data_IF_846787625770
#
_entry.id   IF_846787625770
#
_cell.length_a   1.000
_cell.length_b   1.000
_cell.length_c   1.000
_cell.angle_alpha   90.00
_cell.angle_beta   90.00
_cell.angle_gamma   90.00
#
_symmetry.space_group_name_H-M   'P 1'
#
loop_
_entity.id
_entity.type
_entity.pdbx_description
1 polymer ?
#
# COMPACT_ATOMS: atom_id res chain seq x y z
N UNK A 1 -64.11 14.37 0.65
CA UNK A 1 -65.48 14.45 -0.19
C UNK A 1 -65.52 14.19 -1.41
N UNK A 2 -66.11 12.65 -1.53
CA UNK A 2 -66.80 12.10 -2.62
C UNK A 2 -65.49 11.34 -3.17
N UNK A 3 -65.40 9.91 -3.19
CA UNK A 3 -66.75 8.54 -4.05
C UNK A 3 -67.21 8.76 -5.08
N UNK A 4 -67.07 7.41 -5.63
CA UNK A 4 -67.59 6.72 -6.52
C UNK A 4 -67.30 6.63 -7.97
N UNK A 5 -67.71 5.59 -8.64
CA UNK A 5 -67.27 4.17 -7.88
C UNK A 5 -67.74 3.59 -9.79
N UNK A 6 -67.54 2.02 -9.85
CA UNK A 6 -68.20 0.65 -10.65
C UNK A 6 -68.79 0.97 -12.00
N UNK A 7 -68.57 0.53 -12.80
CA UNK A 7 -69.33 -1.35 -13.08
C UNK A 7 -68.85 -0.90 -14.58
N UNK A 8 -68.65 -2.12 -14.98
CA UNK A 8 -69.02 -3.49 -15.82
C UNK A 8 -70.58 -3.22 -16.53
N UNK A 9 -69.96 -3.90 -17.88
CA UNK A 9 -70.92 -4.30 -18.70
C UNK A 9 -70.49 -5.37 -19.69
N UNK A 10 -70.81 -6.56 -19.35
CA UNK A 10 -70.63 -8.00 -20.80
C UNK A 10 -71.55 -7.52 -21.75
N UNK A 11 -71.62 -7.72 -23.33
CA UNK A 11 -72.44 -8.42 -24.17
C UNK A 11 -71.55 -9.45 -24.91
N UNK A 12 -71.96 -10.82 -25.34
CA UNK A 12 -71.94 -11.80 -25.26
C UNK A 12 -72.91 -11.48 -26.82
N UNK A 13 -72.01 -11.92 -28.06
CA UNK A 13 -73.08 -12.80 -29.34
C UNK A 13 -72.49 -13.67 -30.14
N UNK A 14 -73.01 -14.53 -29.94
CA UNK A 14 -72.15 -16.27 -30.94
C UNK A 14 -72.93 -15.75 -32.24
N UNK A 15 -72.61 -16.36 -33.14
CA UNK A 15 -73.07 -17.04 -34.51
C UNK A 15 -71.76 -16.94 -35.29
N UNK A 16 -71.29 -17.92 -36.39
CA UNK A 16 -71.63 -19.16 -36.95
C UNK A 16 -70.91 -19.92 -37.62
N UNK A 17 -70.44 -20.67 -38.17
CA UNK A 17 -70.03 -21.90 -38.64
C UNK A 17 -69.72 -21.17 -40.19
N UNK A 18 -68.79 -21.86 -40.78
CA UNK A 18 -68.12 -22.61 -41.50
C UNK A 18 -67.00 -23.31 -41.98
N UNK A 19 -66.69 -24.54 -42.23
CA UNK A 19 -65.75 -25.45 -42.64
C UNK A 19 -65.24 -25.41 -43.55
N UNK A 20 -63.99 -25.21 -43.77
CA UNK A 20 -63.16 -25.35 -44.86
C UNK A 20 -61.40 -25.78 -44.70
N UNK A 21 -61.57 -27.00 -44.78
CA UNK A 21 -60.16 -28.36 -44.66
C UNK A 21 -59.53 -28.01 -45.74
N UNK A 22 -58.74 -27.13 -45.57
CA UNK A 22 -56.57 -27.39 -46.22
C UNK A 22 -56.19 -27.88 -45.19
N UNK A 23 -55.80 -29.22 -45.24
CA UNK A 23 -54.62 -29.66 -44.56
C UNK A 23 -52.71 -28.71 -45.55
N UNK A 24 -53.00 -27.55 -44.72
CA UNK A 24 -51.43 -27.73 -45.15
C UNK A 24 -50.47 -28.73 -44.33
N UNK A 25 -49.84 -29.76 -44.87
CA UNK A 25 -49.11 -30.53 -44.69
C UNK A 25 -47.93 -29.63 -44.18
N UNK A 26 -47.66 -29.03 -42.90
CA UNK A 26 -46.49 -27.99 -42.32
C UNK A 26 -45.56 -29.32 -42.39
N UNK A 27 -44.13 -29.22 -43.35
CA UNK A 27 -43.19 -30.16 -43.23
C UNK A 27 -42.52 -29.90 -42.15
N UNK A 28 -42.43 -30.09 -40.78
CA UNK A 28 -41.32 -29.94 -39.86
C UNK A 28 -40.20 -30.79 -39.94
N UNK A 29 -39.58 -29.49 -40.62
CA UNK A 29 -38.42 -30.14 -40.75
C UNK A 29 -37.92 -30.58 -39.80
N UNK A 30 -37.36 -32.01 -39.45
CA UNK A 30 -36.34 -32.38 -38.47
C UNK A 30 -34.81 -31.79 -39.25
N UNK A 31 -34.70 -31.01 -38.78
CA UNK A 31 -32.85 -31.13 -38.08
C UNK A 31 -32.86 -29.76 -37.03
N UNK A 32 -33.78 -30.05 -36.05
CA UNK A 32 -32.91 -29.34 -34.55
C UNK A 32 -33.00 -30.35 -33.68
N UNK A 33 -32.58 -31.80 -33.99
CA UNK A 33 -32.93 -33.13 -32.75
C UNK A 33 -31.12 -33.35 -32.38
N UNK A 34 -29.93 -32.64 -33.51
CA UNK A 34 -28.92 -33.10 -32.84
C UNK A 34 -27.57 -32.14 -32.63
N UNK A 35 -28.05 -31.23 -32.06
CA UNK A 35 -27.09 -30.66 -31.78
C UNK A 35 -27.18 -30.85 -29.94
N UNK A 36 -25.92 -31.12 -29.60
CA UNK A 36 -25.77 -31.67 -28.00
C UNK A 36 -26.30 -30.38 -26.85
N UNK A 37 -26.83 -31.02 -25.82
CA UNK A 37 -27.13 -29.87 -25.09
C UNK A 37 -26.02 -28.90 -24.57
N UNK A 38 -26.70 -27.60 -24.65
CA UNK A 38 -25.63 -26.77 -24.38
C UNK A 38 -24.82 -26.81 -23.32
N UNK A 39 -23.46 -27.06 -23.05
CA UNK A 39 -22.91 -27.28 -21.96
C UNK A 39 -21.81 -25.43 -21.66
N UNK A 40 -22.35 -25.26 -20.37
CA UNK A 40 -21.04 -24.43 -20.16
C UNK A 40 -20.93 -24.19 -18.28
N UNK A 41 -20.19 -24.48 -18.36
CA UNK A 41 -19.34 -24.58 -16.91
C UNK A 41 -18.27 -23.61 -16.65
N UNK A 42 -17.50 -23.46 -15.31
CA UNK A 42 -16.30 -22.81 -14.67
C UNK A 42 -15.91 -22.99 -13.21
N UNK A 43 -14.79 -23.16 -13.22
CA UNK A 43 -14.40 -24.08 -12.13
C UNK A 43 -12.67 -23.44 -12.23
N UNK A 44 -12.65 -23.16 -10.60
CA UNK A 44 -13.28 -23.13 -9.97
C UNK A 44 -14.64 -22.00 -9.71
N UNK A 45 -15.65 -21.72 -8.92
CA UNK A 45 -16.60 -20.59 -8.47
C UNK A 45 -16.14 -19.85 -7.37
N UNK A 46 -15.20 -19.93 -7.30
CA UNK A 46 -14.40 -18.94 -6.32
C UNK A 46 -13.11 -19.16 -6.53
N UNK A 47 -12.55 -17.89 -6.56
CA UNK A 47 -11.03 -17.75 -6.91
C UNK A 47 -10.35 -16.73 -5.91
N UNK A 48 -9.25 -17.52 -4.67
CA UNK A 48 -8.52 -16.50 -4.47
C UNK A 48 -7.31 -15.86 -5.04
N UNK A 49 -7.01 -15.06 -5.59
CA UNK A 49 -5.47 -14.72 -6.70
C UNK A 49 -4.58 -15.03 -5.83
N UNK A 50 -3.03 -16.05 -6.41
CA UNK A 50 -2.57 -16.20 -5.27
C UNK A 50 -1.79 -15.12 -5.95
N UNK A 51 -0.89 -14.40 -4.97
CA UNK A 51 0.56 -13.42 -4.80
C UNK A 51 1.63 -14.01 -6.09
N UNK A 52 1.79 -13.23 -6.56
CA UNK A 52 3.15 -13.45 -7.35
C UNK A 52 4.63 -12.52 -6.97
N UNK A 53 5.47 -13.19 -6.96
CA UNK A 53 6.73 -12.52 -6.19
C UNK A 53 7.23 -10.72 -6.36
N UNK A 54 6.54 -9.90 -7.70
CA UNK A 54 6.42 -8.88 -7.40
C UNK A 54 5.32 -8.08 -6.90
N UNK A 55 4.47 -8.75 -5.74
CA UNK A 55 3.18 -8.10 -5.49
C UNK A 55 1.75 -8.20 -6.37
N UNK A 56 2.25 -8.45 -7.45
CA UNK A 56 0.83 -8.92 -8.35
C UNK A 56 0.25 -10.43 -8.43
N UNK A 57 -1.24 -10.51 -8.24
CA UNK A 57 -1.01 -11.52 -8.26
C UNK A 57 -1.57 -12.34 -9.40
N UNK A 58 -2.06 -13.33 -9.84
CA UNK A 58 -2.44 -14.02 -10.46
C UNK A 58 -3.61 -15.39 -10.91
N UNK A 59 -4.28 -16.06 -10.97
CA UNK A 59 -5.30 -17.30 -10.83
C UNK A 59 -5.63 -17.85 -12.25
N UNK A 60 -6.45 -18.99 -12.20
CA UNK A 60 -6.90 -19.47 -14.02
C UNK A 60 -8.33 -20.11 -13.51
N UNK A 61 -9.08 -20.17 -14.15
CA UNK A 61 -10.01 -20.80 -14.10
C UNK A 61 -10.62 -21.81 -15.63
N UNK A 62 -10.97 -22.69 -15.40
CA UNK A 62 -11.17 -24.05 -16.13
C UNK A 62 -12.58 -23.49 -17.19
N UNK A 63 -12.90 -23.08 -18.61
CA UNK A 63 -13.84 -23.28 -18.83
C UNK A 63 -14.20 -24.07 -19.69
N UNK A 64 -14.94 -25.16 -19.32
CA UNK A 64 -16.09 -25.81 -20.75
C UNK A 64 -16.89 -25.77 -21.20
N UNK A 65 -17.26 -25.98 -22.57
CA UNK A 65 -18.56 -25.24 -23.09
C UNK A 65 -18.79 -25.78 -24.41
N UNK A 66 -19.51 -26.51 -24.96
CA UNK A 66 -20.12 -27.02 -26.58
C UNK A 66 -20.19 -25.32 -27.24
N UNK A 67 -20.46 -24.37 -27.33
CA UNK A 67 -20.75 -22.86 -27.33
C UNK A 67 -19.19 -22.02 -27.45
N UNK A 68 -19.41 -20.72 -28.44
CA UNK A 68 -18.69 -19.32 -28.43
C UNK A 68 -19.12 -19.38 -26.68
N UNK A 69 -17.79 -18.57 -26.60
CA UNK A 69 -18.69 -17.84 -24.84
C UNK A 69 -18.12 -16.34 -24.36
N UNK A 70 -17.83 -15.86 -23.73
CA UNK A 70 -17.66 -14.72 -23.62
C UNK A 70 -17.53 -14.26 -22.03
N UNK A 71 -16.54 -13.31 -21.40
CA UNK A 71 -16.38 -12.86 -20.27
C UNK A 71 -16.71 -11.81 -19.98
N UNK A 72 -17.47 -11.00 -18.90
CA UNK A 72 -17.66 -9.75 -18.81
C UNK A 72 -17.11 -9.63 -17.09
N UNK A 73 -16.39 -8.68 -17.14
CA UNK A 73 -15.96 -8.03 -15.21
C UNK A 73 -16.08 -6.35 -15.54
N UNK A 74 -16.77 -5.40 -14.30
CA UNK A 74 -16.80 -4.58 -14.41
C UNK A 74 -15.38 -3.81 -13.43
N UNK A 75 -14.60 -4.52 -12.95
CA UNK A 75 -13.42 -4.62 -12.57
C UNK A 75 -12.11 -4.23 -12.97
N UNK A 76 -12.05 -2.62 -13.15
CA UNK A 76 -11.05 -2.07 -13.49
C UNK A 76 -9.63 -2.96 -13.21
N UNK A 77 -9.12 -3.07 -12.40
CA UNK A 77 -8.31 -3.95 -12.02
C UNK A 77 -7.96 -5.07 -11.96
N UNK A 78 -9.20 -6.60 -12.68
CA UNK A 78 -8.33 -7.62 -12.81
C UNK A 78 -8.26 -7.38 -14.75
N UNK A 79 -7.54 -7.77 -15.18
CA UNK A 79 -7.11 -8.65 -16.39
C UNK A 79 -7.45 -10.04 -16.67
N UNK A 80 -8.17 -10.46 -17.58
CA UNK A 80 -8.56 -11.62 -18.01
C UNK A 80 -8.59 -11.67 -19.34
N UNK A 81 -7.55 -13.05 -19.68
CA UNK A 81 -6.83 -13.80 -21.08
C UNK A 81 -7.19 -15.51 -20.96
N UNK A 82 -8.29 -15.51 -22.05
CA UNK A 82 -8.82 -14.47 -22.93
C UNK A 82 -9.85 -14.09 -22.02
N UNK A 83 -10.73 -13.47 -22.96
CA UNK A 83 -11.84 -12.79 -22.37
C UNK A 83 -13.12 -13.51 -23.32
N UNK A 84 -12.57 -14.48 -24.34
CA UNK A 84 -13.80 -14.87 -25.33
C UNK A 84 -13.31 -16.32 -25.99
N UNK A 85 -13.72 -17.25 -26.44
CA UNK A 85 -13.40 -18.75 -26.83
C UNK A 85 -14.35 -18.91 -27.83
N UNK A 86 -13.80 -20.06 -28.73
CA UNK A 86 -14.93 -20.93 -29.54
C UNK A 86 -15.15 -22.36 -28.85
N UNK A 87 -16.00 -23.05 -29.29
CA UNK A 87 -16.47 -24.33 -29.15
C UNK A 87 -14.98 -24.85 -28.80
N UNK A 88 -14.56 -25.65 -27.83
CA UNK A 88 -13.30 -26.85 -27.81
C UNK A 88 -13.90 -28.09 -27.54
N UNK A 89 -13.56 -29.09 -27.30
CA UNK A 89 -13.40 -30.37 -26.88
C UNK A 89 -12.28 -30.54 -25.89
N UNK A 90 -12.75 -30.34 -24.56
CA UNK A 90 -12.10 -30.09 -23.52
C UNK A 90 -12.30 -28.70 -22.48
N UNK A 91 -11.55 -28.38 -21.66
CA UNK A 91 -11.58 -27.43 -20.88
C UNK A 91 -10.55 -26.24 -21.39
N UNK A 92 -11.27 -24.60 -21.71
CA UNK A 92 -10.03 -23.94 -21.86
C UNK A 92 -10.05 -23.10 -20.49
N UNK A 93 -8.01 -22.87 -20.66
CA UNK A 93 -7.84 -22.30 -19.51
C UNK A 93 -8.38 -20.72 -19.53
N UNK A 94 -8.46 -19.79 -18.87
CA UNK A 94 -8.85 -18.40 -18.55
C UNK A 94 -7.53 -17.88 -17.61
N UNK A 95 -7.15 -17.37 -17.86
CA UNK A 95 -5.62 -16.50 -16.79
C UNK A 95 -6.44 -15.30 -16.25
N UNK A 96 -6.34 -14.89 -15.04
CA UNK A 96 -6.83 -13.79 -14.82
C UNK A 96 -5.29 -13.24 -13.57
N UNK A 97 -5.34 -11.81 -13.72
CA UNK A 97 -4.09 -11.58 -13.43
C UNK A 97 -4.88 -9.67 -12.85
N UNK A 98 -3.89 -9.06 -11.94
CA UNK A 98 -3.87 -8.28 -10.98
C UNK A 98 -2.82 -7.52 -10.28
N UNK A 99 -2.66 -6.34 -10.71
CA UNK A 99 -1.94 -5.42 -10.36
C UNK A 99 -1.80 -6.12 -8.75
N UNK A 100 -0.94 -5.23 -7.89
CA UNK A 100 -1.14 -5.48 -6.40
C UNK A 100 -2.05 -4.63 -5.76
N UNK A 101 -3.28 -5.01 -5.04
CA UNK A 101 -4.09 -4.78 -4.18
C UNK A 101 -3.52 -3.38 -3.26
N UNK A 102 -3.48 -2.08 -3.35
CA UNK A 102 -2.86 -0.88 -3.02
C UNK A 102 -3.61 -0.93 -1.48
N UNK A 103 -4.89 -1.23 -1.49
CA UNK A 103 -5.56 -0.85 -0.09
C UNK A 103 -5.34 -1.99 1.15
N UNK A 104 -5.95 -1.49 2.46
CA UNK A 104 -5.78 -2.49 3.31
C UNK A 104 -6.93 -3.78 3.61
N UNK A 105 -7.56 -3.58 2.69
CA UNK A 105 -9.07 -4.29 2.19
C UNK A 105 -8.90 -5.63 1.56
N UNK A 106 -9.79 -6.84 1.87
CA UNK A 106 -9.69 -7.52 0.59
C UNK A 106 -10.56 -6.85 -0.81
N UNK A 107 -10.21 -6.89 -1.93
CA UNK A 107 -10.69 -6.38 -3.24
C UNK A 107 -11.59 -8.03 -3.81
N UNK A 108 -12.58 -7.60 -4.33
CA UNK A 108 -13.75 -8.70 -4.49
C UNK A 108 -14.30 -8.07 -6.36
N UNK A 109 -14.33 -9.11 -6.64
CA UNK A 109 -15.19 -8.69 -7.79
C UNK A 109 -15.85 -10.20 -8.43
N UNK A 110 -17.24 -9.87 -9.36
CA UNK A 110 -17.96 -11.38 -10.12
C UNK A 110 -17.38 -11.72 -11.29
N UNK A 111 -16.83 -12.17 -11.68
CA UNK A 111 -16.53 -12.21 -13.57
C UNK A 111 -17.66 -13.27 -13.73
N UNK A 112 -18.64 -12.37 -14.82
CA UNK A 112 -19.44 -13.43 -15.67
C UNK A 112 -19.24 -14.02 -16.74
N UNK A 113 -19.54 -15.59 -17.21
CA UNK A 113 -19.55 -15.95 -18.14
C UNK A 113 -20.58 -16.37 -18.89
N UNK A 114 -20.67 -15.94 -20.16
CA UNK A 114 -21.99 -15.93 -20.80
C UNK A 114 -21.48 -17.04 -21.59
N UNK A 115 -22.74 -17.81 -22.56
CA UNK A 115 -22.62 -18.58 -23.85
C UNK A 115 -22.97 -16.88 -24.84
N UNK A 116 -22.04 -16.56 -25.81
CA UNK A 116 -22.44 -15.50 -26.65
C UNK A 116 -23.67 -15.38 -27.18
N UNK A 117 -24.11 -17.30 -27.64
CA UNK A 117 -25.34 -16.96 -28.91
C UNK A 117 -26.89 -17.32 -27.87
N UNK A 118 -26.68 -17.32 -26.56
CA UNK A 118 -27.68 -17.18 -25.69
C UNK A 118 -27.38 -16.73 -24.46
N UNK A 119 -27.26 -15.75 -23.99
CA UNK A 119 -26.97 -14.60 -22.84
C UNK A 119 -28.42 -15.02 -21.65
N UNK A 120 -28.68 -15.85 -21.79
CA UNK A 120 -29.44 -16.53 -20.67
C UNK A 120 -28.85 -17.34 -20.05
N UNK A 121 -27.85 -18.19 -20.50
CA UNK A 121 -26.79 -19.28 -19.91
C UNK A 121 -25.75 -18.59 -19.57
N UNK A 122 -25.54 -18.30 -18.02
CA UNK A 122 -24.30 -17.71 -17.72
C UNK A 122 -23.50 -18.84 -16.30
N UNK A 123 -22.55 -18.34 -16.45
CA UNK A 123 -21.88 -18.92 -15.08
C UNK A 123 -20.93 -17.71 -14.22
N UNK A 124 -20.88 -17.75 -13.07
CA UNK A 124 -20.01 -16.69 -11.94
C UNK A 124 -19.59 -16.95 -11.15
N UNK A 125 -17.95 -16.52 -11.53
CA UNK A 125 -17.07 -16.96 -10.34
C UNK A 125 -16.77 -15.34 -9.83
N UNK A 126 -16.52 -15.73 -8.18
CA UNK A 126 -16.45 -14.73 -7.75
C UNK A 126 -14.96 -14.49 -7.06
N UNK A 127 -14.29 -13.49 -7.56
CA UNK A 127 -12.56 -13.12 -7.74
C UNK A 127 -12.56 -12.55 -6.55
N UNK A 128 -11.36 -13.05 -5.84
CA UNK A 128 -10.55 -11.75 -4.69
C UNK A 128 -9.29 -12.06 -4.85
N UNK A 129 -8.92 -10.78 -4.45
CA UNK A 129 -7.24 -10.72 -4.23
C UNK A 129 -6.82 -9.67 -2.95
N UNK A 130 -5.73 -10.83 -2.06
CA UNK A 130 -5.42 -9.96 -0.80
C UNK A 130 -4.94 -8.69 -0.27
N UNK A 131 -4.93 -8.21 0.33
CA UNK A 131 -4.63 -6.96 0.49
C UNK A 131 -3.08 -6.80 0.10
N UNK A 132 -2.53 -5.57 -0.03
CA UNK A 132 -1.06 -5.08 0.18
C UNK A 132 0.09 -6.05 1.07
N UNK A 133 -0.80 -5.64 2.54
CA UNK A 133 -0.26 -5.72 3.82
C UNK A 133 0.32 -7.50 4.16
N UNK A 134 -0.49 -8.46 3.01
CA UNK A 134 -0.06 -9.85 3.27
C UNK A 134 0.89 -9.50 2.36
N UNK A 135 1.06 -9.27 1.07
CA UNK A 135 2.43 -9.30 0.68
C UNK A 135 3.58 -8.55 1.34
N UNK A 136 3.61 -7.72 1.80
CA UNK A 136 4.36 -7.04 2.73
C UNK A 136 5.12 -8.20 4.05
N UNK A 137 4.00 -8.65 4.66
CA UNK A 137 4.02 -9.98 5.88
C UNK A 137 5.13 -11.32 5.31
N UNK A 138 4.22 -11.23 3.81
CA UNK A 138 5.17 -12.64 3.68
C UNK A 138 6.74 -12.35 2.91
N UNK A 139 6.73 -11.13 2.56
CA UNK A 139 8.32 -10.86 2.03
C UNK A 139 9.32 -10.25 3.36
N UNK A 140 8.66 -10.46 4.49
CA UNK A 140 9.42 -10.41 6.09
C UNK A 140 9.92 -8.63 5.67
N UNK A 141 9.29 -8.08 4.95
CA UNK A 141 9.70 -6.95 5.20
C UNK A 141 11.17 -6.65 4.10
N UNK A 142 11.35 -6.90 3.21
CA UNK A 142 12.58 -7.44 2.58
C UNK A 142 11.98 -7.49 0.96
N UNK A 143 13.31 -5.89 0.32
CA UNK A 143 12.42 -5.78 -0.82
C UNK A 143 13.90 -5.78 -1.61
N UNK A 144 13.78 -6.01 -3.22
CA UNK A 144 14.81 -5.61 -3.91
C UNK A 144 14.54 -4.93 -5.37
N UNK A 145 15.17 -3.93 -5.64
CA UNK A 145 15.01 -3.54 -6.56
C UNK A 145 16.06 -3.00 -7.12
N UNK A 146 16.37 -3.45 -8.72
CA UNK A 146 17.24 -3.32 -9.67
C UNK A 146 18.57 -3.74 -8.98
N UNK A 147 18.66 -4.96 -8.25
CA UNK A 147 19.69 -6.00 -7.54
C UNK A 147 20.04 -5.21 -6.46
N UNK A 148 19.26 -4.06 -5.71
CA UNK A 148 19.88 -3.59 -4.21
C UNK A 148 18.95 -4.39 -3.59
N UNK A 149 19.20 -4.33 -2.50
CA UNK A 149 18.23 -5.22 -0.71
C UNK A 149 18.06 -4.34 -0.35
N UNK A 150 17.05 -3.96 0.68
CA UNK A 150 16.53 -3.06 1.85
C UNK A 150 15.81 -4.18 2.31
N UNK A 151 15.27 -3.33 3.77
CA UNK A 151 14.46 -4.17 4.59
C UNK A 151 13.68 -2.94 5.67
N UNK A 152 12.40 -3.44 5.37
CA UNK A 152 11.77 -2.74 6.57
C UNK A 152 11.53 -3.27 7.66
N UNK A 153 11.23 -2.86 8.86
CA UNK A 153 10.72 -3.61 10.41
C UNK A 153 9.37 -3.15 10.79
N UNK A 154 8.62 -4.04 10.38
CA UNK A 154 7.22 -4.12 10.92
C UNK A 154 6.93 -3.56 12.63
N UNK A 155 6.11 -2.31 12.43
CA UNK A 155 5.77 -1.76 13.86
C UNK A 155 4.37 -1.64 14.25
N UNK A 156 4.59 -2.39 15.17
CA UNK A 156 3.06 -3.04 15.73
C UNK A 156 2.22 -1.49 16.22
N UNK A 157 0.92 -1.50 16.10
CA UNK A 157 0.15 -0.66 16.90
C UNK A 157 0.42 -0.51 17.78
N UNK A 158 0.09 1.08 18.26
CA UNK A 158 -0.03 1.18 19.92
C UNK A 158 -0.12 2.64 20.12
N UNK A 159 -0.37 2.88 21.44
CA UNK A 159 -0.15 4.37 21.82
C UNK A 159 0.80 4.76 22.65
N UNK A 160 1.73 5.64 22.82
CA UNK A 160 2.82 6.09 22.80
C UNK A 160 2.43 7.66 23.41
N UNK A 161 3.47 7.85 24.10
CA UNK A 161 3.63 9.84 25.08
C UNK A 161 4.79 10.14 23.96
N UNK A 162 4.26 10.79 22.75
CA UNK A 162 5.25 11.70 21.94
C UNK A 162 5.80 12.95 22.55
N UNK A 163 6.43 13.69 22.22
CA UNK A 163 7.42 14.58 23.25
C UNK A 163 8.53 14.57 24.06
N UNK A 164 8.51 15.52 25.17
CA UNK A 164 9.45 15.72 25.66
C UNK A 164 8.56 16.51 27.19
N UNK A 165 8.94 15.75 28.23
CA UNK A 165 8.08 16.46 29.63
C UNK A 165 8.74 18.08 29.71
N UNK A 166 7.82 18.53 30.20
CA UNK A 166 8.25 20.30 30.90
C UNK A 166 9.93 20.25 31.53
N UNK A 167 8.83 19.35 32.40
CA UNK A 167 10.76 19.01 33.46
C UNK A 167 11.77 18.52 32.88
N UNK A 168 11.91 18.03 32.07
CA UNK A 168 13.21 17.36 31.36
C UNK A 168 13.84 18.58 31.23
N UNK A 169 14.90 19.33 31.21
CA UNK A 169 15.68 20.15 31.87
C UNK A 169 16.56 20.34 29.97
N UNK A 170 16.62 18.93 29.37
CA UNK A 170 16.70 18.89 28.03
C UNK A 170 15.85 19.25 27.15
N UNK A 171 14.79 19.27 27.44
CA UNK A 171 13.87 19.84 26.59
C UNK A 171 13.62 20.90 25.75
N UNK A 172 13.19 21.38 24.58
CA UNK A 172 12.75 22.50 24.20
C UNK A 172 11.53 22.68 24.06
N UNK A 173 11.00 24.00 23.49
CA UNK A 173 9.70 24.08 23.70
C UNK A 173 8.60 23.63 22.41
N UNK A 174 9.37 23.52 21.54
CA UNK A 174 8.56 23.03 20.56
C UNK A 174 8.16 21.20 20.62
N UNK A 175 9.17 20.32 21.36
CA UNK A 175 9.19 19.17 22.05
C UNK A 175 7.72 18.98 22.91
N UNK A 176 7.41 20.33 23.71
CA UNK A 176 6.27 20.27 24.91
C UNK A 176 4.73 20.88 24.35
N UNK A 177 3.74 20.47 25.06
CA UNK A 177 3.51 19.54 25.69
C UNK A 177 3.73 17.93 25.36
N UNK A 178 4.04 17.00 26.18
CA UNK A 178 4.12 15.92 25.66
C UNK A 178 2.53 15.30 25.34
N UNK A 179 2.13 14.53 24.25
CA UNK A 179 1.05 14.22 24.28
C UNK A 179 0.83 12.68 24.02
N UNK A 180 -0.32 12.12 24.09
CA UNK A 180 -0.79 10.48 23.78
C UNK A 180 -1.26 10.39 22.32
N UNK A 181 -0.53 9.47 21.31
CA UNK A 181 -0.62 9.93 20.35
C UNK A 181 -0.95 8.07 19.55
N UNK A 182 -1.75 7.64 19.44
CA UNK A 182 -2.02 6.34 18.80
C UNK A 182 -1.72 5.77 17.37
N UNK A 183 -1.10 4.77 17.19
CA UNK A 183 -0.55 4.97 15.94
C UNK A 183 -1.13 3.16 15.14
N UNK A 184 -2.24 3.23 13.76
CA UNK A 184 -1.53 1.84 13.20
C UNK A 184 -0.53 1.16 13.00
N UNK A 185 -0.77 -0.13 12.68
CA UNK A 185 -0.09 -0.94 12.01
C UNK A 185 1.64 -0.19 10.75
N UNK A 186 2.09 -0.38 10.80
CA UNK A 186 2.99 0.28 9.63
C UNK A 186 4.44 -0.47 9.43
N UNK A 187 5.35 -0.05 8.74
CA UNK A 187 6.65 -0.65 8.19
C UNK A 187 7.80 0.71 7.93
N UNK A 188 8.63 0.82 8.64
CA UNK A 188 9.77 1.51 8.33
C UNK A 188 11.10 0.96 8.05
N UNK A 189 11.98 1.35 7.64
CA UNK A 189 13.55 1.43 6.75
C UNK A 189 13.90 0.58 8.09
N UNK A 190 14.86 -0.49 8.38
CA UNK A 190 15.83 -0.68 9.00
C UNK A 190 16.89 0.06 9.27
N UNK A 191 16.92 0.73 8.31
CA UNK A 191 18.20 1.87 8.22
C UNK A 191 17.77 3.47 7.20
N UNK A 192 18.48 4.33 7.06
CA UNK A 192 18.53 5.23 6.31
C UNK A 192 18.60 4.72 4.58
N UNK A 193 17.63 5.54 4.13
CA UNK A 193 17.82 4.73 2.29
C UNK A 193 19.70 5.08 2.02
N UNK A 194 20.10 4.45 1.39
CA UNK A 194 21.52 4.03 0.96
C UNK A 194 21.99 4.57 0.01
N UNK A 195 23.07 5.10 -0.12
CA UNK A 195 23.21 5.37 -1.81
C UNK A 195 23.34 4.63 -2.89
N UNK A 196 23.22 3.58 -2.74
CA UNK A 196 23.40 2.45 -3.22
C UNK A 196 22.06 2.30 -4.07
N UNK A 197 21.18 2.36 -3.09
CA UNK A 197 19.10 1.91 -2.95
C UNK A 197 19.10 3.24 -4.00
N UNK A 198 19.46 4.12 -3.77
CA UNK A 198 19.02 5.32 -4.19
C UNK A 198 19.80 5.67 -5.41
N UNK A 199 20.91 5.66 -5.96
CA UNK A 199 21.43 5.54 -7.18
C UNK A 199 20.74 3.86 -7.99
N UNK A 200 20.23 3.05 -7.40
CA UNK A 200 19.93 2.15 -8.19
C UNK A 200 18.11 2.80 -8.92
N UNK A 201 17.49 3.15 -7.75
CA UNK A 201 16.21 3.99 -8.53
C UNK A 201 16.29 5.04 -9.28
N UNK A 202 17.13 6.17 -9.17
CA UNK A 202 17.52 7.76 -9.63
C UNK A 202 18.60 7.19 -10.69
N UNK A 203 19.31 6.41 -10.95
CA UNK A 203 20.01 6.32 -11.87
C UNK A 203 21.49 7.10 -11.51
N UNK A 204 21.60 8.12 -10.40
CA UNK A 204 22.17 9.00 -9.97
C UNK A 204 22.36 9.09 -8.33
N UNK A 205 23.46 10.06 -7.92
CA UNK A 205 23.76 10.00 -6.71
C UNK A 205 24.38 11.73 -6.15
N UNK A 206 23.48 11.93 -5.49
CA UNK A 206 23.65 13.55 -5.46
C UNK A 206 24.65 13.71 -4.17
N UNK A 207 25.08 12.72 -3.37
CA UNK A 207 25.84 13.12 -2.34
C UNK A 207 27.60 13.52 -2.90
N UNK A 208 28.16 14.06 -2.09
CA UNK A 208 29.43 14.58 -2.72
C UNK A 208 30.30 13.58 -1.83
N UNK A 209 30.19 12.98 -0.72
CA UNK A 209 30.93 11.56 -0.18
C UNK A 209 30.76 10.51 -1.06
N UNK A 210 31.23 9.95 -1.54
CA UNK A 210 30.61 8.89 -2.10
C UNK A 210 30.78 7.25 -1.23
N UNK A 211 29.44 6.58 -0.78
CA UNK A 211 29.88 5.10 -0.44
C UNK A 211 28.73 4.65 -0.91
N UNK A 212 28.51 3.17 -0.69
CA UNK A 212 27.19 1.98 -1.10
C UNK A 212 26.38 2.39 0.00
N UNK A 213 26.81 1.80 0.90
CA UNK A 213 26.23 2.03 2.56
C UNK A 213 26.26 3.45 3.08
N UNK A 214 26.45 4.09 2.56
CA UNK A 214 26.17 5.70 3.16
C UNK A 214 25.09 6.18 3.15
N UNK A 215 24.36 6.67 4.32
CA UNK A 215 22.96 7.22 4.30
C UNK A 215 23.17 8.29 2.33
N UNK A 216 21.97 8.23 1.96
CA UNK A 216 22.37 9.45 0.48
C UNK A 216 21.53 10.95 1.39
N UNK A 217 22.47 11.90 1.04
CA UNK A 217 22.40 13.02 1.46
C UNK A 217 22.71 14.29 0.60
N UNK A 218 22.50 15.87 0.89
CA UNK A 218 21.94 16.53 -0.16
C UNK A 218 20.42 16.49 -1.24
N UNK A 219 19.90 15.33 -0.59
CA UNK A 219 18.58 15.65 -0.75
C UNK A 219 17.66 16.79 -0.41
N UNK A 220 16.68 17.30 -0.82
CA UNK A 220 15.46 18.15 -0.59
C UNK A 220 14.72 17.19 -0.20
N UNK A 221 13.28 17.76 0.85
CA UNK A 221 11.76 16.90 0.60
C UNK A 221 11.99 16.37 -0.41
N UNK A 222 11.49 17.26 -1.79
CA UNK A 222 11.35 17.31 -3.14
C UNK A 222 11.87 15.96 -3.59
N UNK A 223 12.95 16.21 -3.70
CA UNK A 223 13.72 14.97 -4.08
C UNK A 223 13.66 13.51 -4.01
N UNK A 224 13.12 13.80 -1.96
CA UNK A 224 12.91 12.10 -1.70
C UNK A 224 11.63 12.10 -1.96
N UNK A 225 10.01 12.60 -2.47
CA UNK A 225 9.39 12.22 -3.01
C UNK A 225 9.05 11.80 -4.33
N UNK A 226 10.25 12.48 -5.52
CA UNK A 226 10.30 12.15 -6.89
C UNK A 226 11.24 10.51 -7.02
N UNK A 227 12.03 10.66 -5.68
CA UNK A 227 13.07 8.98 -5.02
C UNK A 227 11.83 8.23 -4.60
N UNK A 228 11.00 8.53 -3.98
CA UNK A 228 9.82 7.60 -3.45
C UNK A 228 8.45 7.26 -4.75
N UNK A 229 8.32 8.30 -5.69
CA UNK A 229 7.01 7.76 -6.57
C UNK A 229 8.11 6.83 -7.67
N UNK A 230 9.41 6.90 -7.78
CA UNK A 230 10.43 5.83 -8.73
C UNK A 230 10.15 4.62 -8.15
N UNK A 231 10.62 4.96 -7.09
CA UNK A 231 10.17 3.25 -5.78
C UNK A 231 9.16 2.85 -6.16
N UNK A 232 8.07 3.62 -6.10
CA UNK A 232 6.67 2.71 -6.09
C UNK A 232 6.39 2.45 -7.49
N UNK A 233 6.94 2.97 -8.55
CA UNK A 233 6.41 2.72 -10.06
C UNK A 233 7.30 1.17 -9.83
N UNK A 234 8.28 1.26 -9.93
CA UNK A 234 9.54 -0.31 -9.96
C UNK A 234 8.63 -1.12 -9.32
N UNK A 235 8.76 -0.80 -7.90
CA UNK A 235 7.55 -1.67 -6.97
C UNK A 235 6.30 -2.38 -6.91
N UNK A 236 5.55 -1.47 -7.59
CA UNK A 236 4.41 -1.15 -7.38
C UNK A 236 3.56 -1.53 -5.71
N UNK A 237 4.31 -0.55 -5.09
CA UNK A 237 3.71 -0.03 -3.58
C UNK A 237 3.64 0.69 -2.83
N UNK A 238 3.56 1.06 -1.86
CA UNK A 238 3.29 2.43 -1.51
C UNK A 238 3.94 3.19 -0.57
N UNK A 239 5.60 3.33 -0.59
CA UNK A 239 6.29 3.56 0.12
C UNK A 239 6.22 5.22 -0.29
N UNK A 240 6.52 5.53 1.33
CA UNK A 240 6.04 7.29 1.82
C UNK A 240 7.66 7.33 2.54
N UNK A 241 7.41 8.54 2.70
CA UNK A 241 7.95 9.21 4.06
C UNK A 241 7.60 8.41 5.28
N UNK A 242 7.41 8.32 6.38
CA UNK A 242 7.15 7.98 7.73
C UNK A 242 6.56 9.66 8.49
N UNK A 243 5.50 9.68 9.21
CA UNK A 243 5.08 10.55 9.66
C UNK A 243 6.08 10.93 10.61
N UNK A 244 5.66 12.38 11.46
CA UNK A 244 6.44 12.69 12.34
C UNK A 244 6.47 11.42 14.07
N UNK A 245 5.45 11.07 14.24
CA UNK A 245 4.29 10.62 15.11
C UNK A 245 5.17 9.10 14.47
N UNK A 246 4.84 8.38 13.58
CA UNK A 246 5.60 7.04 12.98
C UNK A 246 7.20 7.22 13.62
N UNK A 247 7.89 7.79 13.10
CA UNK A 247 9.30 7.96 13.70
C UNK A 247 9.51 8.32 14.90
N UNK A 248 8.97 8.78 15.50
CA UNK A 248 9.19 8.81 17.45
C UNK A 248 8.98 7.61 18.02
N UNK A 249 7.87 7.11 16.93
CA UNK A 249 7.19 5.47 17.74
C UNK A 249 8.36 4.95 17.78
N UNK A 250 8.88 4.72 16.27
CA UNK A 250 9.38 3.35 16.35
C UNK A 250 10.92 3.78 17.01
N UNK A 251 11.26 5.09 16.64
CA UNK A 251 13.03 5.30 17.58
C UNK A 251 13.05 5.16 18.77
N UNK A 252 11.42 5.18 19.67
CA UNK A 252 11.59 5.14 21.19
C UNK A 252 11.01 3.70 21.45
N UNK A 253 11.27 2.30 20.16
CA UNK A 253 11.25 0.86 20.39
C UNK A 253 9.80 0.56 20.39
N UNK A 254 8.75 1.11 20.04
CA UNK A 254 7.27 0.85 19.63
C UNK A 254 6.68 0.19 20.82
N UNK A 255 6.10 -0.76 20.76
CA UNK A 255 5.74 -1.36 21.93
C UNK A 255 6.09 -2.08 23.19
N UNK A 256 7.31 -2.54 22.23
CA UNK A 256 8.93 -2.93 23.05
C UNK A 256 9.79 -1.89 23.94
N UNK A 257 9.60 -0.33 24.04
CA UNK A 257 9.71 0.67 24.20
C UNK A 257 10.76 0.30 25.96
N UNK A 258 11.79 0.85 25.99
CA UNK A 258 12.09 0.62 27.75
C UNK A 258 12.59 2.04 28.26
N UNK A 259 11.90 3.00 27.27
CA UNK A 259 12.08 4.60 27.88
C UNK A 259 13.09 5.47 27.77
N UNK A 260 14.37 4.58 26.61
CA UNK A 260 15.36 5.69 26.48
C UNK A 260 15.83 6.64 26.19
N UNK A 261 16.27 7.68 26.36
CA UNK A 261 16.60 9.13 25.79
C UNK A 261 17.08 9.02 24.44
N UNK A 262 17.80 7.92 23.83
CA UNK A 262 18.11 7.57 22.88
C UNK A 262 17.68 5.75 22.21
N UNK A 263 17.56 6.16 20.64
CA UNK A 263 16.92 4.67 20.19
C UNK A 263 17.54 3.72 20.72
N UNK A 264 17.52 3.09 21.75
CA UNK A 264 18.24 1.78 21.89
C UNK A 264 18.95 2.02 23.33
N UNK A 265 19.02 3.18 23.71
CA UNK A 265 19.76 3.31 24.73
C UNK A 265 20.04 4.67 25.59
N UNK A 266 20.32 4.76 26.58
CA UNK A 266 20.74 5.82 27.70
C UNK A 266 21.90 6.73 26.99
N UNK A 267 22.88 5.43 26.79
CA UNK A 267 24.59 5.88 26.21
C UNK A 267 24.42 6.25 24.66
N UNK A 268 24.39 7.55 24.14
CA UNK A 268 24.57 7.97 22.55
C UNK A 268 25.50 6.95 21.94
N UNK A 269 26.90 6.89 22.49
CA UNK A 269 28.05 6.25 21.70
C UNK A 269 27.71 4.45 21.60
N UNK A 270 26.25 4.21 21.58
CA UNK A 270 26.35 2.61 21.05
C UNK A 270 25.63 2.73 20.55
N UNK A 271 24.50 3.61 20.49
CA UNK A 271 23.57 3.74 19.23
C UNK A 271 23.28 4.59 18.18
N UNK A 272 24.70 6.11 18.18
CA UNK A 272 24.57 6.68 17.46
C UNK A 272 25.50 7.18 16.80
N UNK A 273 25.99 7.98 15.85
CA UNK A 273 26.94 9.06 15.38
C UNK A 273 27.04 9.81 15.66
N UNK A 274 27.51 10.70 16.43
CA UNK A 274 27.38 12.35 16.61
C UNK A 274 29.16 12.80 16.92
N UNK A 275 29.14 14.59 16.97
CA UNK A 275 30.27 14.77 17.41
C UNK A 275 31.65 14.42 17.89
N UNK A 276 31.59 13.75 18.73
CA UNK A 276 32.06 12.90 20.01
C UNK A 276 32.68 12.06 19.21
N UNK A 277 31.88 10.65 18.61
CA UNK A 277 32.58 9.60 17.83
C UNK A 277 32.34 9.93 16.64
N UNK A 278 32.27 10.56 15.87
CA UNK A 278 31.94 10.21 14.68
C UNK A 278 33.11 10.64 13.43
N UNK A 279 34.57 11.76 14.23
CA UNK A 279 35.29 11.87 13.47
C UNK A 279 35.13 12.82 12.77
N UNK A 280 33.80 13.75 12.82
CA UNK A 280 33.13 14.68 11.76
C UNK A 280 32.57 14.22 10.30
N UNK A 281 32.89 12.82 10.41
CA UNK A 281 32.38 11.96 9.11
C UNK A 281 30.96 11.46 9.39
N UNK A 282 30.37 11.25 7.69
CA UNK A 282 29.21 10.46 7.01
C UNK A 282 29.55 9.12 7.80
N UNK A 283 28.85 8.50 8.50
CA UNK A 283 29.04 6.76 8.94
C UNK A 283 28.10 6.01 7.81
N UNK A 284 28.67 4.66 7.41
CA UNK A 284 28.19 3.73 6.82
C UNK A 284 26.37 3.35 7.75
N UNK A 285 25.36 3.12 7.18
CA UNK A 285 24.51 2.68 8.24
C UNK A 285 24.88 0.99 8.76
N UNK A 286 23.66 1.38 10.11
CA UNK A 286 24.10 -0.25 10.91
C UNK A 286 25.26 -0.39 11.41
N UNK A 287 26.42 0.32 11.33
CA UNK A 287 27.56 -0.01 12.04
C UNK A 287 27.79 -0.24 13.66
N UNK A 288 25.96 0.83 14.24
CA UNK A 288 26.29 0.71 16.10
C UNK A 288 24.84 -0.55 16.36
N UNK A 289 24.46 -0.37 17.89
CA UNK A 289 23.76 -0.95 17.94
C UNK A 289 22.00 -0.65 17.65
N UNK A 290 21.34 -1.39 17.18
CA UNK A 290 19.85 -1.02 16.59
C UNK A 290 19.22 -0.81 17.94
N UNK A 291 18.05 -0.35 18.13
CA UNK A 291 17.09 0.02 19.03
C UNK A 291 16.48 -1.56 19.22
N UNK A 292 15.62 -1.63 20.14
CA UNK A 292 14.39 -2.86 20.35
C UNK A 292 13.96 -3.36 19.51
N UNK A 293 13.52 -2.40 18.30
CA UNK A 293 12.91 -3.21 17.03
C UNK A 293 14.17 -3.75 16.26
N UNK A 294 14.95 -3.60 16.27
CA UNK A 294 16.39 -3.70 15.04
C UNK A 294 15.99 -2.75 14.12
N UNK A 295 16.10 -1.91 14.38
CA UNK A 295 15.80 -0.21 13.84
C UNK A 295 17.56 0.39 13.78
N UNK A 296 17.79 0.91 13.14
CA UNK A 296 19.66 1.30 12.98
C UNK A 296 19.20 3.26 12.80
N UNK A 297 20.32 3.65 13.46
CA UNK A 297 20.68 4.77 13.06
C UNK A 297 19.59 5.74 12.98
N UNK A 298 18.47 5.71 14.20
CA UNK A 298 17.92 6.84 14.54
C UNK A 298 18.22 8.05 15.75
N UNK A 299 19.34 8.09 16.16
CA UNK A 299 19.93 8.85 16.78
C UNK A 299 21.53 9.29 16.46
N UNK A 300 21.51 10.14 15.55
CA UNK A 300 22.86 10.88 14.98
C UNK A 300 22.90 10.49 13.46
N UNK A 301 24.16 10.29 13.00
CA UNK A 301 24.33 10.09 11.44
C UNK A 301 23.70 11.09 10.60
N UNK A 302 22.81 10.90 10.23
CA UNK A 302 22.34 11.97 9.27
C UNK A 302 20.32 12.61 10.08
N UNK A 303 20.31 13.90 9.69
CA UNK A 303 18.85 14.19 10.10
C UNK A 303 17.61 13.61 8.85
N UNK A 304 16.75 12.88 9.15
CA UNK A 304 15.94 12.54 8.18
C UNK A 304 14.55 13.66 8.35
N UNK A 305 14.26 13.26 6.57
CA UNK A 305 13.10 14.43 6.49
C UNK A 305 11.44 12.77 7.21
N UNK A 306 10.70 13.82 7.29
CA UNK A 306 9.43 13.00 8.17
C UNK A 306 8.39 13.63 7.12
N UNK A 307 7.15 13.45 6.78
CA UNK A 307 6.32 13.72 5.61
C UNK A 307 5.45 14.92 6.45
N UNK A 308 5.61 15.12 7.54
CA UNK A 308 4.67 16.55 8.24
C UNK A 308 5.39 17.83 7.90
N UNK A 309 4.14 18.60 7.52
CA UNK A 309 4.72 20.09 7.76
C UNK A 309 5.43 20.41 9.32
N UNK A 310 6.19 21.25 9.39
CA UNK A 310 6.49 21.72 10.71
C UNK A 310 5.65 22.68 11.25
N UNK A 311 5.54 22.75 12.83
CA UNK A 311 5.22 23.80 13.42
C UNK A 311 6.10 23.92 15.05
N UNK A 312 6.32 24.66 15.23
CA UNK A 312 7.15 24.88 16.85
C UNK A 312 5.63 24.67 17.57
N UNK A 313 4.44 24.89 17.62
CA UNK A 313 3.57 25.20 18.13
C UNK A 313 2.84 23.98 18.07
N UNK A 314 2.96 22.85 17.25
CA UNK A 314 2.01 22.06 16.62
C UNK A 314 1.48 21.04 17.89
N UNK A 315 2.49 20.99 19.13
CA UNK A 315 2.52 19.89 20.25
C UNK A 315 1.14 20.35 21.27
N UNK A 316 1.27 22.04 21.09
CA UNK A 316 0.25 22.80 22.11
C UNK A 316 -1.00 22.65 21.48
N UNK A 317 -1.17 23.24 20.11
CA UNK A 317 -2.62 23.48 19.41
C UNK A 317 -3.11 22.27 18.96
N UNK A 318 -2.65 21.06 18.19
CA UNK A 318 -3.52 20.03 17.73
C UNK A 318 -4.05 19.35 18.70
N UNK A 319 -5.21 18.70 18.28
CA UNK A 319 -6.09 17.74 18.77
C UNK A 319 -6.65 16.20 17.76
N UNK A 320 -5.06 16.17 17.10
CA UNK A 320 -5.25 14.60 16.57
C UNK A 320 -3.92 13.99 17.07
N UNK A 321 -4.74 12.72 17.79
CA UNK A 321 -4.19 11.93 18.23
C UNK A 321 -4.22 10.72 17.90
N UNK A 322 -4.83 10.19 16.65
CA UNK A 322 -4.78 8.81 16.37
C UNK A 322 -3.93 9.60 14.90
N UNK A 323 -3.05 8.25 14.43
CA UNK A 323 -2.07 8.43 13.26
C UNK A 323 -2.19 10.26 12.57
N UNK A 324 -1.56 10.82 13.30
CA UNK A 324 -1.21 12.47 12.99
C UNK A 324 -0.40 12.38 12.00
N UNK A 325 -0.84 13.27 10.69
CA UNK A 325 -0.11 13.72 9.92
C UNK A 325 0.19 15.10 9.90
N UNK A 326 0.82 15.53 10.81
CA UNK A 326 1.30 17.20 11.34
C UNK A 326 -0.14 18.38 10.28
N UNK A 327 0.85 19.48 10.54
CA UNK A 327 -0.37 20.63 10.45
C UNK A 327 -0.75 20.22 8.56
N UNK A 328 -1.48 21.01 8.26
CA UNK A 328 -2.46 20.60 6.77
C UNK A 328 -1.20 21.89 6.34
N UNK A 329 -0.75 22.71 6.67
CA UNK A 329 0.79 23.63 5.80
C UNK A 329 1.69 24.31 6.49
N UNK A 330 2.65 24.28 5.77
CA UNK A 330 3.85 25.03 6.22
C UNK A 330 4.73 24.99 5.65
N UNK A 331 5.96 25.91 5.87
CA UNK A 331 7.05 26.56 4.88
C UNK A 331 8.01 25.55 5.21
N UNK A 332 8.06 24.65 6.34
CA UNK A 332 9.67 23.38 6.07
C UNK A 332 8.62 22.22 6.91
N UNK A 333 9.37 21.47 6.54
CA UNK A 333 8.87 19.85 6.55
C UNK A 333 9.86 19.69 8.13
N UNK A 334 9.06 18.67 9.27
CA UNK A 334 10.20 18.15 9.68
C UNK A 334 11.61 17.17 9.37
N UNK A 335 11.88 16.80 10.57
CA UNK A 335 13.63 16.33 10.24
C UNK A 335 14.25 15.49 12.00
N UNK A 336 14.52 14.91 11.86
CA UNK A 336 14.46 14.41 13.07
C UNK A 336 15.53 12.98 12.59
N UNK A 337 16.15 13.11 14.59
CA UNK A 337 17.06 11.95 14.47
C UNK A 337 18.76 12.42 14.57
N UNK A 338 18.70 13.49 14.52
CA UNK A 338 20.25 14.45 14.79
C UNK A 338 21.59 14.38 13.67
N UNK A 339 22.53 14.23 13.88
CA UNK A 339 23.27 14.09 12.89
C UNK A 339 24.91 14.15 13.46
N UNK A 340 25.67 13.37 12.40
CA UNK A 340 26.77 12.75 13.14
C UNK A 340 28.12 14.10 13.74
N UNK A 341 27.97 15.20 12.87
CA UNK A 341 28.68 16.42 13.50
C UNK A 341 27.56 17.62 14.06
N UNK A 342 26.71 17.16 15.52
CA UNK A 342 26.27 18.23 15.95
C UNK A 342 26.25 17.38 17.48
N UNK A 343 25.83 18.19 18.79
CA UNK A 343 25.52 17.84 19.94
C UNK A 343 25.03 16.95 20.06
N UNK A 344 25.12 15.56 20.92
CA UNK A 344 24.74 14.61 21.34
C UNK A 344 23.39 14.56 21.44
N UNK A 345 22.88 16.29 22.43
CA UNK A 345 21.71 16.66 22.93
C UNK A 345 20.90 16.24 21.72
N UNK A 346 21.15 16.48 20.64
CA UNK A 346 20.51 17.36 19.21
C UNK A 346 20.04 15.92 18.79
N UNK A 347 20.18 14.50 19.63
CA UNK A 347 20.14 13.37 19.20
C UNK A 347 19.26 12.30 19.78
N UNK A 348 18.56 12.90 20.70
CA UNK A 348 17.60 12.43 21.47
C UNK A 348 16.44 12.19 20.51
N UNK A 349 15.74 11.09 20.95
CA UNK A 349 14.22 10.96 20.40
C UNK A 349 13.09 11.99 20.11
N UNK A 350 13.17 12.71 21.35
CA UNK A 350 12.21 13.89 21.06
C UNK A 350 12.67 15.05 20.30
N UNK A 351 14.17 14.89 19.96
CA UNK A 351 14.37 16.20 19.42
C UNK A 351 13.57 16.21 17.65
N UNK A 352 12.86 17.64 17.37
CA UNK A 352 12.61 17.71 16.48
C UNK A 352 13.05 19.24 16.34
N UNK A 353 12.94 19.09 14.44
CA UNK A 353 13.39 20.66 13.59
C UNK A 353 12.39 20.64 12.43
N UNK A 354 12.51 21.33 11.57
CA UNK A 354 12.17 22.24 10.61
C UNK A 354 13.18 22.36 9.58
N UNK A 355 12.92 21.90 8.28
CA UNK A 355 13.95 22.46 6.98
C UNK A 355 13.17 23.25 5.92
N UNK A 356 13.52 23.85 5.49
CA UNK A 356 12.46 23.95 3.71
C UNK A 356 12.67 23.05 2.63
N UNK A 357 11.50 22.15 2.46
CA UNK A 357 11.50 21.20 1.41
C UNK A 357 11.92 21.08 0.17
N UNK A 358 12.41 22.57 -0.24
CA UNK A 358 13.23 22.54 -1.76
C UNK A 358 14.79 22.80 -1.59
N UNK A 359 15.32 22.71 0.19
CA UNK A 359 16.89 22.54 0.11
C UNK A 359 17.47 21.12 0.70
N UNK A 360 18.35 20.63 -0.16
CA UNK A 360 19.19 19.74 0.36
C UNK A 360 20.20 20.32 1.14
N UNK A 361 20.32 18.99 2.00
CA UNK A 361 21.71 19.43 3.01
C UNK A 361 22.40 18.33 3.23
N UNK A 362 23.88 18.73 3.04
CA UNK A 362 24.99 17.31 3.47
C UNK A 362 24.75 16.34 4.48
N UNK A 363 24.10 16.76 5.47
CA UNK A 363 23.55 16.07 7.02
C UNK A 363 22.44 15.28 6.89
N UNK A 364 21.29 16.01 5.39
CA UNK A 364 19.78 15.12 5.98
C UNK A 364 19.63 14.49 4.50
N UNK A 365 19.27 13.01 5.29
CA UNK A 365 18.98 11.94 4.19
C UNK A 365 17.10 11.71 4.84
N UNK A 366 16.63 11.00 4.22
CA UNK A 366 15.50 9.96 4.41
C UNK A 366 15.41 8.64 4.81
N UNK A 367 14.41 8.16 5.64
CA UNK A 367 14.43 7.02 5.91
C UNK A 367 12.84 6.72 4.93
N UNK A 368 12.45 5.47 4.35
CA UNK A 368 11.39 4.81 4.46
C UNK A 368 10.39 4.42 4.65
N UNK A 369 8.99 4.30 4.86
CA UNK A 369 8.07 3.79 5.72
C UNK A 369 7.06 3.74 4.98
N UNK A 370 5.73 2.10 4.60
CA UNK A 370 4.85 2.07 4.11
C UNK A 370 3.78 1.58 5.15
N UNK A 371 2.16 1.78 4.91
CA UNK A 371 0.94 1.53 5.83
C UNK A 371 0.99 -0.05 5.56
N UNK A 372 0.19 -0.55 6.59
CA UNK A 372 0.33 -1.99 7.00
C UNK A 372 -1.19 -1.86 6.52
#
# INVERSE_FOLDING_TARGET
MKRFDKSCWRHTLTFGVLLCCLMLTVACSKDDDDMPDPLLEAIPTELVLTDNEDGSASGSINVSTNRRWVIYCNAEWLKITPSAGDPAEGEQVVTLYAPINKSRDIRRTMITIEDADYQYRRRYVQVSQNSGRLYIEKKNGVFTVNGVTFKLIKVGKGTFTMGSRSTDSTAEENETPTRMVTLSDFCIGETEVTQELWQAVMGSNPSKIVGENLPVVNVSWNDCQKFIDSLNVLTNLWFRLPTEAEWEYAARGGQKSEGYVYAGSNTLSEVGWYTENSNNRLHEVKQLQPNELGIYDMSGNVWEWCQDWYSGSYYQTSEEYNDPVGPSKGSMRVIRGGRYNWFGIDCRVARRDGQNPNNGDAVIGLRLAIPL
#
